data_IF_198822885670
#
_entry.id   IF_198822885670
#
_cell.length_a   1.000
_cell.length_b   1.000
_cell.length_c   1.000
_cell.angle_alpha   90.00
_cell.angle_beta   90.00
_cell.angle_gamma   90.00
#
_symmetry.space_group_name_H-M   'P 1'
#
loop_
_entity.id
_entity.type
_entity.pdbx_description
1 polymer ?
#
# COMPACT_ATOMS: atom_id res chain seq x y z
N UNK A 1 -52.69 -71.44 -7.48
CA UNK A 1 -53.57 -71.39 -6.15
C UNK A 1 -52.62 -70.44 -5.13
N UNK A 2 -52.67 -69.10 -4.84
CA UNK A 2 -53.28 -68.45 -4.29
C UNK A 2 -52.64 -67.54 -3.36
N UNK A 3 -51.90 -66.24 -3.62
CA UNK A 3 -52.83 -64.81 -3.23
C UNK A 3 -52.12 -64.40 -2.15
N UNK A 4 -51.86 -63.24 -2.22
CA UNK A 4 -51.39 -62.37 -1.41
C UNK A 4 -51.73 -62.35 0.04
N UNK A 5 -51.76 -61.72 0.66
CA UNK A 5 -51.79 -61.19 1.95
C UNK A 5 -51.39 -59.71 2.75
N UNK A 6 -51.60 -58.69 1.99
CA UNK A 6 -51.95 -57.35 2.90
C UNK A 6 -51.37 -57.53 4.22
N UNK A 7 -50.56 -55.78 4.76
CA UNK A 7 -51.36 -54.92 5.46
C UNK A 7 -50.99 -55.00 6.66
N UNK A 8 -50.69 -54.61 7.42
CA UNK A 8 -50.70 -53.57 9.03
C UNK A 8 -50.11 -52.22 8.82
N UNK A 9 -50.84 -51.36 8.94
CA UNK A 9 -50.42 -49.85 9.03
C UNK A 9 -50.70 -49.23 10.69
N UNK A 10 -49.75 -48.86 10.99
CA UNK A 10 -49.43 -47.94 12.36
C UNK A 10 -49.13 -46.80 12.14
N UNK A 11 -49.70 -45.92 12.09
CA UNK A 11 -48.79 -44.18 12.12
C UNK A 11 -49.27 -43.80 13.36
N UNK A 12 -48.67 -42.85 13.91
CA UNK A 12 -48.79 -42.21 15.06
C UNK A 12 -47.43 -41.43 15.07
N UNK A 13 -46.94 -39.94 15.21
CA UNK A 13 -47.31 -38.71 15.20
C UNK A 13 -46.97 -37.38 14.73
N UNK A 14 -47.06 -36.72 13.49
CA UNK A 14 -47.29 -35.31 13.69
C UNK A 14 -45.99 -34.59 14.30
N UNK A 15 -45.31 -34.08 13.51
CA UNK A 15 -44.97 -32.84 13.65
C UNK A 15 -44.79 -31.97 12.60
N UNK A 16 -45.74 -31.00 11.60
CA UNK A 16 -45.59 -30.32 10.69
C UNK A 16 -45.17 -28.95 11.63
N UNK A 17 -44.19 -28.30 10.69
CA UNK A 17 -44.19 -26.84 10.86
C UNK A 17 -44.05 -26.12 9.39
N UNK A 18 -45.18 -26.14 8.72
CA UNK A 18 -45.38 -25.78 7.79
C UNK A 18 -45.74 -23.88 7.92
N UNK A 19 -44.55 -23.07 7.72
CA UNK A 19 -44.84 -21.86 7.51
C UNK A 19 -44.31 -21.48 5.98
N UNK A 20 -45.53 -20.39 5.35
CA UNK A 20 -45.41 -20.37 4.53
C UNK A 20 -44.89 -19.42 3.90
N UNK A 21 -44.07 -19.57 2.53
CA UNK A 21 -43.56 -17.96 2.07
C UNK A 21 -44.01 -16.70 1.84
N UNK A 22 -43.86 -15.59 2.52
CA UNK A 22 -44.07 -14.00 2.19
C UNK A 22 -42.79 -13.59 1.12
N UNK A 23 -43.33 -12.89 0.11
CA UNK A 23 -42.47 -12.10 -1.05
C UNK A 23 -41.59 -11.33 -0.78
N UNK A 24 -40.79 -11.08 -1.48
CA UNK A 24 -40.44 -9.74 -2.29
C UNK A 24 -39.94 -7.90 -1.09
N UNK A 25 -38.29 -8.21 -1.19
CA UNK A 25 -38.47 -6.88 -1.20
C UNK A 25 -37.43 -6.60 -2.34
N UNK A 26 -37.14 -6.15 -3.06
CA UNK A 26 -36.24 -5.79 -4.11
C UNK A 26 -35.66 -4.29 -3.52
N UNK A 27 -34.07 -4.40 -3.23
CA UNK A 27 -33.24 -2.93 -3.16
C UNK A 27 -32.21 -3.64 -4.42
N UNK A 28 -32.17 -2.57 -5.35
CA UNK A 28 -31.40 -2.79 -6.54
C UNK A 28 -30.35 -2.14 -5.67
N UNK A 29 -29.24 -2.20 -6.01
CA UNK A 29 -27.92 -1.49 -5.68
C UNK A 29 -27.12 -2.39 -6.57
N UNK A 30 -26.93 -2.25 -7.93
CA UNK A 30 -25.63 -2.15 -8.53
C UNK A 30 -24.66 -1.38 -7.96
N UNK A 31 -23.60 -2.07 -7.63
CA UNK A 31 -22.42 -1.61 -6.91
C UNK A 31 -21.20 -1.29 -8.24
N UNK A 32 -20.69 -0.84 -8.73
CA UNK A 32 -19.56 -1.06 -9.89
C UNK A 32 -18.20 -1.50 -9.34
N UNK A 33 -17.93 -2.18 -10.51
CA UNK A 33 -16.69 -2.50 -10.49
C UNK A 33 -15.70 -1.84 -9.97
N UNK A 34 -15.02 -1.72 -9.22
CA UNK A 34 -13.65 -1.12 -8.60
C UNK A 34 -12.59 -1.46 -10.06
N UNK A 35 -12.75 -0.79 -10.84
CA UNK A 35 -11.54 -0.38 -11.60
C UNK A 35 -10.06 0.33 -10.92
N UNK A 36 -9.00 0.11 -11.43
CA UNK A 36 -7.66 0.10 -10.83
C UNK A 36 -7.46 1.31 -9.95
N UNK A 37 -7.28 1.13 -8.57
CA UNK A 37 -7.65 2.74 -7.47
C UNK A 37 -6.38 3.51 -8.01
N UNK A 38 -6.25 4.27 -8.68
CA UNK A 38 -5.96 5.73 -8.69
C UNK A 38 -5.90 6.26 -7.13
N UNK A 39 -4.49 6.12 -6.74
CA UNK A 39 -3.70 6.65 -5.48
C UNK A 39 -4.12 7.82 -5.91
N UNK A 40 -5.05 8.73 -4.27
CA UNK A 40 -4.81 10.36 -4.38
C UNK A 40 -3.85 10.74 -4.10
N UNK A 41 -3.09 11.53 -4.97
CA UNK A 41 -1.89 12.48 -4.83
C UNK A 41 -2.10 13.61 -3.59
N UNK A 42 -1.08 13.45 -2.93
CA UNK A 42 -1.16 14.75 -1.89
C UNK A 42 -0.87 16.08 -2.57
N UNK A 43 -1.84 16.59 -2.68
CA UNK A 43 -1.71 18.28 -2.79
C UNK A 43 -0.42 18.80 -2.10
N UNK A 44 1.27 18.96 -2.55
CA UNK A 44 1.59 19.73 -2.28
C UNK A 44 1.69 21.00 -3.24
N UNK A 45 1.41 22.03 -2.30
CA UNK A 45 1.33 23.46 -3.35
C UNK A 45 3.11 23.46 -4.19
N UNK A 46 3.17 23.37 -5.47
CA UNK A 46 3.97 23.29 -5.96
C UNK A 46 4.14 25.19 -6.85
N UNK A 47 5.41 25.97 -6.27
CA UNK A 47 5.23 27.29 -6.87
C UNK A 47 6.06 27.21 -8.50
N UNK A 48 4.44 28.12 -9.23
CA UNK A 48 4.48 28.39 -10.58
C UNK A 48 6.21 28.78 -11.09
N UNK A 49 7.10 28.40 -11.69
CA UNK A 49 8.16 29.02 -12.77
C UNK A 49 7.40 29.69 -14.08
N UNK A 50 7.26 31.15 -13.23
CA UNK A 50 7.02 32.10 -14.71
C UNK A 50 8.37 32.50 -15.24
N UNK A 51 8.84 32.15 -16.23
CA UNK A 51 9.78 32.51 -16.40
C UNK A 51 9.94 34.23 -17.01
N UNK A 52 10.92 35.16 -16.90
CA UNK A 52 11.15 36.23 -17.34
C UNK A 52 12.26 37.07 -16.30
N UNK A 53 13.63 37.17 -17.24
CA UNK A 53 14.78 37.37 -17.50
C UNK A 53 15.28 38.45 -16.44
N UNK A 54 16.90 38.58 -16.85
CA UNK A 54 17.77 39.54 -16.22
C UNK A 54 17.92 39.37 -14.45
N UNK A 55 19.09 39.06 -14.34
CA UNK A 55 19.79 38.76 -13.16
C UNK A 55 20.20 39.95 -12.24
N UNK A 56 20.15 39.59 -10.91
CA UNK A 56 21.22 40.45 -10.09
C UNK A 56 21.30 39.58 -8.88
N UNK A 57 21.95 39.17 -8.23
CA UNK A 57 22.37 38.24 -6.86
C UNK A 57 22.47 39.92 -5.95
N UNK A 58 22.01 39.42 -5.05
CA UNK A 58 22.72 40.74 -3.78
C UNK A 58 23.12 39.89 -2.26
N UNK A 59 24.76 39.16 -2.37
CA UNK A 59 25.20 39.65 -1.62
C UNK A 59 25.41 40.66 -0.76
N UNK A 60 25.05 40.89 0.39
CA UNK A 60 25.10 41.92 0.85
C UNK A 60 26.31 42.57 1.10
N UNK A 61 27.11 43.72 1.05
CA UNK A 61 28.75 43.57 1.32
C UNK A 61 29.24 43.89 2.34
N UNK A 62 30.68 44.20 2.39
CA UNK A 62 31.68 44.76 3.60
C UNK A 62 31.33 46.15 3.68
N UNK A 63 31.24 46.64 4.98
CA UNK A 63 30.94 47.94 5.33
C UNK A 63 32.38 48.44 5.00
N UNK A 64 32.77 49.49 4.68
CA UNK A 64 33.34 50.63 4.54
C UNK A 64 33.54 51.73 5.12
N UNK A 65 34.37 51.88 5.47
CA UNK A 65 34.59 53.43 6.92
C UNK A 65 34.63 54.36 6.12
N UNK A 66 33.59 54.83 5.34
CA UNK A 66 33.53 56.59 4.98
C UNK A 66 32.83 57.29 4.84
N UNK A 67 32.83 58.36 5.78
CA UNK A 67 32.42 59.47 5.91
C UNK A 67 30.98 59.63 5.09
N UNK A 68 30.55 60.19 6.08
CA UNK A 68 28.90 60.86 5.39
C UNK A 68 27.85 60.87 6.35
N UNK A 69 28.22 62.55 7.10
CA UNK A 69 26.95 63.33 7.91
C UNK A 69 25.68 62.81 8.48
N UNK A 70 25.92 62.44 9.76
CA UNK A 70 24.84 62.25 10.53
C UNK A 70 25.03 63.16 11.51
N UNK A 71 23.81 63.80 11.24
CA UNK A 71 23.14 65.03 12.09
C UNK A 71 23.16 65.30 13.50
N UNK A 72 24.18 65.61 14.54
CA UNK A 72 24.65 65.77 15.77
C UNK A 72 23.76 66.68 16.08
N UNK A 73 22.30 65.83 17.17
CA UNK A 73 21.43 66.86 17.95
C UNK A 73 21.89 67.21 19.30
N UNK A 74 22.11 68.43 18.84
CA UNK A 74 23.07 69.24 20.60
C UNK A 74 21.85 69.14 21.37
N UNK A 75 21.97 68.38 22.21
CA UNK A 75 20.98 68.25 23.36
C UNK A 75 21.25 69.46 24.32
N UNK A 76 21.31 70.52 24.37
CA UNK A 76 21.67 71.75 25.52
C UNK A 76 21.92 71.05 26.90
N UNK A 77 22.76 70.74 27.66
CA UNK A 77 22.60 71.06 28.86
C UNK A 77 23.38 71.73 29.68
N UNK A 78 22.00 72.56 30.02
CA UNK A 78 22.38 73.97 30.50
C UNK A 78 23.07 73.66 32.14
N UNK A 79 24.32 73.86 32.08
CA UNK A 79 25.08 74.12 33.14
C UNK A 79 24.04 75.07 34.37
N UNK A 80 23.93 74.58 35.34
CA UNK A 80 23.45 75.05 36.61
C UNK A 80 24.89 76.42 36.96
N UNK A 81 24.69 77.66 37.21
CA UNK A 81 25.31 78.78 37.00
C UNK A 81 25.28 78.50 39.24
N UNK A 82 26.05 77.70 39.75
CA UNK A 82 26.09 77.70 41.06
C UNK A 82 26.78 78.40 41.56
N UNK A 83 26.56 79.67 41.68
CA UNK A 83 27.42 80.85 42.38
C UNK A 83 28.15 80.31 43.59
N UNK A 84 29.30 80.73 43.11
CA UNK A 84 30.10 80.58 44.51
C UNK A 84 29.69 81.18 45.81
N UNK A 85 29.02 80.07 46.43
CA UNK A 85 28.67 80.37 47.92
C UNK A 85 29.78 79.88 49.19
N UNK A 86 31.15 80.42 49.19
CA UNK A 86 31.78 79.74 50.41
C UNK A 86 31.17 79.10 51.49
N UNK A 87 30.76 77.74 51.21
CA UNK A 87 30.06 77.19 52.22
C UNK A 87 30.88 75.84 52.43
N UNK A 88 31.11 75.38 53.36
CA UNK A 88 31.87 74.02 54.00
C UNK A 88 31.21 72.73 53.24
N UNK A 89 32.35 72.23 52.90
CA UNK A 89 32.68 70.40 52.83
C UNK A 89 33.99 70.41 52.06
N UNK A 90 35.47 70.90 52.99
CA UNK A 90 36.21 69.79 53.05
C UNK A 90 35.95 68.56 52.99
N UNK A 91 36.90 67.37 52.13
CA UNK A 91 36.98 66.05 52.06
C UNK A 91 37.12 66.13 54.21
N UNK A 92 36.34 65.65 54.98
CA UNK A 92 36.66 65.73 56.56
C UNK A 92 37.90 64.82 56.57
N UNK A 93 38.59 64.41 56.87
CA UNK A 93 40.10 64.22 56.85
C UNK A 93 40.13 62.88 57.28
N UNK A 94 39.93 61.67 56.55
CA UNK A 94 39.04 60.46 57.20
C UNK A 94 40.22 60.13 57.67
N UNK A 95 40.26 59.97 59.00
CA UNK A 95 41.31 59.40 60.04
C UNK A 95 42.03 57.83 58.98
N UNK A 96 43.18 57.78 59.34
CA UNK A 96 43.67 56.65 58.70
C UNK A 96 43.32 55.52 59.01
N UNK A 97 43.11 55.07 60.49
CA UNK A 97 42.01 54.31 60.73
C UNK A 97 40.75 53.60 59.60
N UNK A 98 39.86 55.10 59.86
CA UNK A 98 38.59 54.96 58.35
C UNK A 98 39.00 54.29 57.62
N UNK A 99 40.14 54.46 56.69
CA UNK A 99 40.27 54.15 55.44
C UNK A 99 41.15 53.09 55.54
N UNK A 100 41.71 52.67 56.79
CA UNK A 100 42.15 51.38 56.91
C UNK A 100 40.99 49.87 56.95
N UNK A 101 39.83 50.50 57.76
CA UNK A 101 39.17 49.76 58.00
C UNK A 101 38.28 49.38 56.13
N UNK A 102 37.18 51.06 55.86
CA UNK A 102 36.85 50.21 54.83
C UNK A 102 37.57 49.85 53.38
N UNK A 103 39.01 49.54 53.42
CA UNK A 103 39.88 48.93 52.75
C UNK A 103 39.81 46.88 53.09
N UNK A 104 39.60 47.30 54.84
CA UNK A 104 39.63 45.63 54.98
C UNK A 104 38.34 44.89 54.49
N UNK A 105 37.50 46.06 54.96
CA UNK A 105 35.58 45.76 54.72
C UNK A 105 36.01 45.25 53.10
N UNK A 106 36.38 45.91 51.92
CA UNK A 106 36.62 46.31 50.75
C UNK A 106 37.27 44.47 50.05
N UNK A 107 38.27 44.32 50.98
CA UNK A 107 39.12 43.05 50.65
C UNK A 107 38.41 41.99 51.14
N UNK A 108 37.49 41.97 51.80
CA UNK A 108 36.69 40.52 52.43
C UNK A 108 35.07 41.11 51.02
N UNK A 109 34.99 41.67 50.91
CA UNK A 109 33.58 41.84 49.82
C UNK A 109 34.38 41.14 48.71
N UNK A 110 35.44 41.50 48.18
CA UNK A 110 35.95 40.90 47.14
C UNK A 110 36.37 39.30 47.23
N UNK A 111 36.63 38.77 48.29
CA UNK A 111 36.96 38.03 48.65
C UNK A 111 35.80 36.79 48.51
N UNK A 112 34.38 37.51 48.60
CA UNK A 112 33.93 36.70 49.06
C UNK A 112 32.94 36.56 47.08
N UNK A 113 33.30 38.16 46.60
CA UNK A 113 32.96 37.72 45.36
C UNK A 113 33.84 36.84 44.39
N UNK A 114 35.24 36.79 44.63
CA UNK A 114 35.95 35.64 44.31
C UNK A 114 35.19 34.35 44.21
N UNK A 115 35.36 33.98 45.79
CA UNK A 115 34.85 32.75 46.16
C UNK A 115 33.45 32.10 44.99
N UNK A 116 32.10 33.31 45.18
CA UNK A 116 31.08 32.92 44.34
C UNK A 116 31.55 32.86 43.10
N UNK A 117 32.45 33.51 42.27
CA UNK A 117 32.56 33.74 41.20
C UNK A 117 33.25 32.32 40.95
N UNK A 118 34.21 31.66 41.70
CA UNK A 118 34.89 30.52 41.37
C UNK A 118 34.40 29.39 41.48
N UNK A 119 32.98 29.66 42.51
CA UNK A 119 31.89 28.37 42.48
C UNK A 119 30.59 28.37 40.90
N UNK A 120 30.49 29.40 40.76
CA UNK A 120 29.87 29.73 39.35
C UNK A 120 30.80 28.61 38.32
N UNK A 121 31.59 28.99 38.51
CA UNK A 121 33.01 28.31 37.42
C UNK A 121 33.14 27.06 37.10
N UNK A 122 33.06 26.81 38.13
CA UNK A 122 32.90 25.07 38.39
C UNK A 122 31.58 24.36 37.80
N UNK A 123 30.69 24.94 38.74
CA UNK A 123 29.31 24.47 38.30
C UNK A 123 29.23 24.67 36.29
N UNK A 124 29.41 25.72 35.89
CA UNK A 124 30.06 25.92 34.41
C UNK A 124 29.92 24.63 33.62
N UNK A 125 31.64 24.42 34.28
CA UNK A 125 32.08 23.73 33.62
C UNK A 125 31.03 21.88 33.70
N UNK A 126 30.87 21.46 35.03
CA UNK A 126 29.93 20.67 35.13
C UNK A 126 28.56 20.56 34.13
N UNK A 127 28.03 21.35 33.96
CA UNK A 127 26.90 21.81 32.65
C UNK A 127 27.50 21.80 31.73
N UNK A 128 28.48 21.87 31.40
CA UNK A 128 29.28 21.87 29.67
C UNK A 128 29.65 20.24 29.94
N UNK A 129 30.52 19.38 30.96
CA UNK A 129 30.25 18.48 31.24
C UNK A 129 29.19 17.45 30.43
N UNK A 130 27.76 17.89 31.22
CA UNK A 130 26.85 17.31 31.06
C UNK A 130 26.15 17.08 29.72
N UNK A 131 26.21 18.43 29.40
CA UNK A 131 25.66 18.72 28.15
C UNK A 131 26.53 18.46 26.65
N UNK A 132 28.10 17.63 26.87
CA UNK A 132 28.90 17.18 26.17
C UNK A 132 28.23 15.38 25.61
N UNK A 133 27.93 14.88 27.31
CA UNK A 133 27.34 13.54 27.59
C UNK A 133 26.29 13.30 26.89
N UNK A 134 25.46 14.48 26.73
CA UNK A 134 23.86 14.28 26.53
C UNK A 134 24.00 14.33 25.06
N UNK A 135 24.87 15.16 24.22
CA UNK A 135 25.32 14.95 22.92
C UNK A 135 25.44 13.99 22.30
N UNK A 136 26.24 13.45 23.06
CA UNK A 136 27.12 12.08 22.93
C UNK A 136 25.69 11.30 22.63
N UNK A 137 25.37 10.64 24.00
CA UNK A 137 23.97 9.91 23.69
C UNK A 137 23.50 10.15 22.53
N UNK A 138 22.69 10.97 22.41
CA UNK A 138 21.86 11.68 21.09
C UNK A 138 22.66 11.00 19.72
N UNK A 139 24.32 11.38 20.09
CA UNK A 139 24.85 10.99 18.36
C UNK A 139 25.01 9.71 18.32
N UNK A 140 24.78 8.33 19.88
CA UNK A 140 25.17 6.82 19.45
C UNK A 140 23.45 6.47 19.58
N UNK A 141 21.99 6.98 19.93
CA UNK A 141 20.93 7.03 19.47
C UNK A 141 20.28 7.49 18.25
N UNK A 142 21.03 8.03 17.56
CA UNK A 142 20.98 8.67 15.92
C UNK A 142 21.48 7.73 15.24
N UNK A 143 22.92 7.59 15.69
CA UNK A 143 23.19 6.28 14.99
C UNK A 143 22.85 5.06 14.65
N UNK A 144 21.97 4.56 16.29
CA UNK A 144 21.64 3.17 16.01
C UNK A 144 20.39 3.19 14.92
N UNK A 145 19.91 4.43 15.24
CA UNK A 145 17.93 4.36 14.54
C UNK A 145 18.52 4.50 13.10
N UNK A 146 19.69 5.16 12.74
CA UNK A 146 20.08 5.40 10.97
C UNK A 146 20.64 4.01 10.64
N UNK A 147 20.96 2.87 11.70
CA UNK A 147 21.62 1.54 11.12
C UNK A 147 20.28 0.44 11.25
N UNK A 148 19.54 0.50 12.19
CA UNK A 148 18.59 0.23 11.82
C UNK A 148 17.24 0.38 10.94
N UNK A 149 17.28 1.58 10.25
CA UNK A 149 16.69 1.75 9.31
C UNK A 149 17.87 1.43 7.77
N UNK A 150 19.09 1.25 8.34
CA UNK A 150 19.15 0.71 6.62
C UNK A 150 19.11 -0.62 6.69
N UNK A 151 18.80 -1.44 7.95
CA UNK A 151 19.01 -2.85 7.97
C UNK A 151 17.46 -3.18 7.40
N UNK A 152 16.29 -2.93 8.43
CA UNK A 152 14.98 -2.81 7.57
C UNK A 152 14.88 -2.10 6.29
N UNK A 153 14.89 -1.32 5.37
CA UNK A 153 15.20 -1.32 3.80
C UNK A 153 15.84 -2.32 2.94
N UNK A 154 16.74 -3.27 4.05
CA UNK A 154 17.94 -4.29 3.26
C UNK A 154 16.29 -5.34 3.15
N UNK A 155 15.98 -5.30 4.17
CA UNK A 155 14.98 -6.55 4.78
C UNK A 155 13.70 -6.01 3.88
N UNK A 156 13.47 -5.00 3.84
CA UNK A 156 12.20 -4.44 3.11
C UNK A 156 12.39 -5.20 1.42
N UNK A 157 13.79 -4.62 1.13
CA UNK A 157 14.40 -4.99 -0.49
C UNK A 157 14.18 -6.64 -0.62
N UNK A 158 14.31 -7.28 0.24
CA UNK A 158 14.34 -9.03 -0.09
C UNK A 158 13.34 -9.27 0.54
N UNK A 159 12.41 -8.94 0.68
CA UNK A 159 10.76 -9.32 0.85
C UNK A 159 10.18 -8.88 -0.31
N UNK A 160 10.26 -8.06 -0.75
CA UNK A 160 9.92 -7.43 -2.42
C UNK A 160 10.43 -8.36 -3.05
N UNK A 161 11.96 -8.95 -3.20
CA UNK A 161 12.08 -9.68 -4.34
C UNK A 161 11.64 -11.06 -4.51
N UNK A 162 11.65 -11.50 -2.81
CA UNK A 162 10.79 -12.75 -2.55
C UNK A 162 9.47 -12.99 -2.92
N UNK A 163 8.75 -11.65 -2.81
CA UNK A 163 7.55 -11.63 -3.29
C UNK A 163 6.91 -11.80 -4.99
N UNK A 164 8.03 -11.14 -5.36
CA UNK A 164 8.39 -10.37 -6.89
C UNK A 164 8.25 -12.36 -7.58
N UNK A 165 9.73 -12.97 -7.06
CA UNK A 165 9.95 -14.28 -7.61
C UNK A 165 8.68 -15.64 -6.97
N UNK A 166 7.61 -15.21 -5.91
CA UNK A 166 6.90 -15.92 -5.47
C UNK A 166 5.68 -15.76 -6.72
N UNK A 167 5.59 -14.32 -6.79
CA UNK A 167 4.16 -14.44 -8.24
C UNK A 167 4.44 -14.84 -9.69
N UNK A 168 5.86 -14.71 -10.01
CA UNK A 168 6.50 -15.27 -10.57
C UNK A 168 6.50 -16.52 -11.39
N UNK A 169 6.51 -17.66 -10.05
CA UNK A 169 6.60 -19.03 -10.32
C UNK A 169 5.01 -19.66 -10.01
N UNK A 170 4.52 -18.55 -9.22
CA UNK A 170 3.17 -19.13 -8.80
C UNK A 170 1.92 -19.98 -9.74
N UNK A 171 1.87 -19.38 -11.08
CA UNK A 171 1.28 -19.74 -12.26
C UNK A 171 2.37 -21.21 -12.89
N UNK A 172 3.37 -21.28 -12.64
CA UNK A 172 3.80 -22.20 -13.32
C UNK A 172 3.81 -23.38 -12.69
N UNK A 173 3.72 -23.04 -11.24
CA UNK A 173 3.76 -24.31 -9.73
C UNK A 173 1.51 -24.75 -10.30
N UNK A 174 1.10 -23.46 -10.09
CA UNK A 174 -0.48 -24.37 -10.01
C UNK A 174 -0.68 -25.12 -11.50
N UNK A 175 -0.37 -24.34 -13.21
CA UNK A 175 0.13 -25.32 -14.22
C UNK A 175 0.52 -26.57 -13.50
N UNK A 176 1.97 -26.74 -13.09
CA UNK A 176 2.68 -28.49 -12.90
C UNK A 176 1.17 -29.35 -11.85
N UNK A 177 1.15 -28.39 -10.65
CA UNK A 177 0.15 -29.22 -10.05
C UNK A 177 -1.50 -29.68 -10.61
N UNK A 178 -1.70 -29.25 -11.49
CA UNK A 178 -2.70 -29.34 -12.70
C UNK A 178 -2.79 -30.49 -13.32
N UNK A 179 -1.31 -30.73 -13.94
CA UNK A 179 -0.73 -31.48 -14.56
C UNK A 179 -0.86 -33.10 -13.83
N UNK A 180 -0.26 -32.94 -12.63
CA UNK A 180 0.27 -33.84 -11.88
C UNK A 180 -1.29 -34.65 -11.42
N UNK A 181 -2.38 -33.95 -11.16
CA UNK A 181 -3.71 -34.03 -10.92
C UNK A 181 -5.05 -34.09 -11.94
N UNK A 182 -4.56 -34.24 -13.02
CA UNK A 182 -5.34 -33.82 -14.39
C UNK A 182 -6.64 -34.80 -14.10
N UNK A 183 -6.38 -36.49 -14.07
CA UNK A 183 -7.04 -37.58 -13.59
C UNK A 183 -7.87 -37.39 -12.41
N UNK A 184 -7.57 -37.39 -11.28
CA UNK A 184 -8.30 -36.94 -9.68
C UNK A 184 -9.43 -35.78 -10.38
N UNK A 185 -8.82 -34.87 -10.54
CA UNK A 185 -9.62 -33.41 -10.98
C UNK A 185 -10.46 -33.91 -12.15
N UNK A 186 -10.45 -34.43 -13.16
CA UNK A 186 -11.50 -34.71 -14.06
C UNK A 186 -12.23 -35.85 -13.57
N UNK A 187 -12.07 -36.65 -12.71
CA UNK A 187 -12.88 -37.86 -11.54
C UNK A 187 -14.03 -36.61 -10.80
N UNK A 188 -13.43 -35.84 -9.94
CA UNK A 188 -14.11 -35.58 -8.94
C UNK A 188 -15.16 -34.07 -10.12
N UNK A 189 -14.83 -33.61 -10.88
CA UNK A 189 -15.64 -33.24 -12.18
C UNK A 189 -16.72 -33.03 -12.56
N UNK A 190 -16.23 -34.75 -12.54
CA UNK A 190 -17.11 -35.54 -13.51
C UNK A 190 -18.25 -36.70 -12.48
N UNK A 191 -17.59 -36.36 -11.04
CA UNK A 191 -18.01 -37.02 -9.88
C UNK A 191 -20.09 -37.30 -10.12
N UNK A 192 -20.58 -36.26 -10.54
CA UNK A 192 -21.73 -36.12 -10.73
C UNK A 192 -22.51 -35.50 -11.50
N UNK A 193 -23.74 -35.15 -11.69
CA UNK A 193 -24.25 -34.01 -13.28
C UNK A 193 -23.87 -32.87 -12.66
N UNK A 194 -24.60 -32.34 -11.34
CA UNK A 194 -24.10 -31.38 -10.67
C UNK A 194 -22.85 -30.72 -10.76
N UNK A 195 -22.11 -31.42 -10.18
CA UNK A 195 -20.48 -31.25 -10.29
C UNK A 195 -20.10 -31.08 -11.68
N UNK A 196 -20.26 -31.52 -12.49
CA UNK A 196 -19.83 -31.71 -14.01
C UNK A 196 -20.30 -30.30 -14.61
N UNK A 197 -21.44 -29.97 -13.86
CA UNK A 197 -22.44 -28.72 -14.73
C UNK A 197 -21.74 -27.74 -13.99
N UNK A 198 -21.47 -27.34 -12.73
CA UNK A 198 -20.51 -26.88 -11.91
C UNK A 198 -19.08 -26.20 -12.93
N UNK A 199 -18.49 -27.62 -12.74
CA UNK A 199 -16.86 -27.40 -13.36
C UNK A 199 -17.18 -26.72 -15.22
N UNK A 200 -18.36 -26.81 -15.91
CA UNK A 200 -18.75 -26.63 -17.16
C UNK A 200 -19.26 -25.08 -16.74
N UNK A 201 -19.33 -24.69 -16.20
CA UNK A 201 -19.98 -22.76 -16.06
C UNK A 201 -18.79 -22.53 -15.61
N UNK A 202 -17.88 -22.99 -14.48
CA UNK A 202 -16.67 -22.10 -14.12
C UNK A 202 -15.57 -22.25 -15.89
N UNK A 203 -15.69 -23.24 -16.46
CA UNK A 203 -14.91 -22.79 -17.74
C UNK A 203 -15.50 -21.99 -18.49
N UNK A 204 -17.23 -22.11 -18.88
CA UNK A 204 -17.66 -20.87 -19.60
C UNK A 204 -17.34 -19.74 -19.58
N UNK A 205 -16.40 -19.36 -18.04
CA UNK A 205 -16.03 -17.73 -18.07
C UNK A 205 -15.26 -17.11 -18.71
N UNK A 206 -14.11 -18.42 -18.68
CA UNK A 206 -12.76 -18.15 -19.35
C UNK A 206 -13.28 -18.13 -20.98
N UNK A 207 -12.28 -17.35 -21.74
CA UNK A 207 -12.64 -17.14 -23.24
C UNK A 207 -12.26 -18.41 -23.73
N UNK A 208 -10.98 -18.83 -23.72
CA UNK A 208 -10.65 -20.35 -24.32
C UNK A 208 -11.13 -21.68 -23.41
N UNK A 209 -12.15 -21.16 -22.24
CA UNK A 209 -12.92 -22.26 -21.69
C UNK A 209 -13.75 -22.94 -22.94
N UNK A 210 -14.47 -21.19 -23.25
CA UNK A 210 -16.11 -21.46 -24.35
C UNK A 210 -15.33 -21.80 -25.35
N UNK A 211 -14.14 -21.31 -25.96
CA UNK A 211 -13.73 -22.11 -27.37
C UNK A 211 -13.58 -23.42 -27.01
N UNK A 212 -13.01 -23.87 -26.20
CA UNK A 212 -12.88 -25.72 -26.23
C UNK A 212 -14.22 -25.98 -25.92
N UNK A 213 -15.20 -25.64 -25.13
CA UNK A 213 -16.64 -26.65 -25.18
C UNK A 213 -17.45 -26.50 -26.57
N UNK A 214 -17.04 -24.93 -27.54
CA UNK A 214 -17.60 -25.13 -28.25
C UNK A 214 -17.12 -25.80 -29.87
N UNK A 215 -15.51 -26.05 -29.74
CA UNK A 215 -15.41 -27.56 -30.45
C UNK A 215 -15.52 -28.42 -30.16
N UNK A 216 -15.86 -29.19 -28.47
CA UNK A 216 -16.17 -30.34 -28.22
C UNK A 216 -17.60 -30.61 -28.77
N UNK A 217 -18.24 -29.53 -28.64
CA UNK A 217 -19.57 -29.64 -29.00
C UNK A 217 -19.57 -30.02 -30.52
N UNK A 218 -19.02 -28.62 -31.13
CA UNK A 218 -19.27 -29.05 -32.86
C UNK A 218 -19.08 -30.61 -33.24
N UNK A 219 -17.68 -31.04 -32.96
CA UNK A 219 -17.19 -32.07 -33.55
C UNK A 219 -18.04 -33.14 -32.92
N UNK A 220 -19.14 -33.17 -31.78
CA UNK A 220 -19.80 -34.49 -31.48
C UNK A 220 -21.62 -33.89 -32.44
N UNK A 221 -21.54 -32.81 -32.83
CA UNK A 221 -22.62 -32.55 -33.74
C UNK A 221 -22.51 -32.64 -35.28
N UNK A 222 -21.47 -32.75 -35.50
CA UNK A 222 -20.63 -32.83 -36.89
C UNK A 222 -20.41 -34.48 -36.94
N UNK A 223 -20.25 -35.58 -36.27
CA UNK A 223 -19.65 -37.10 -36.34
C UNK A 223 -20.95 -37.50 -36.07
N UNK A 224 -21.99 -36.96 -35.09
CA UNK A 224 -23.52 -37.44 -35.05
C UNK A 224 -23.90 -37.68 -36.85
N UNK A 225 -23.82 -36.53 -36.92
CA UNK A 225 -24.86 -36.06 -38.31
C UNK A 225 -24.23 -36.99 -39.23
N UNK A 226 -22.95 -36.76 -39.69
CA UNK A 226 -22.40 -37.73 -40.65
C UNK A 226 -23.02 -39.00 -40.38
N UNK A 227 -22.82 -39.92 -39.28
CA UNK A 227 -22.71 -41.07 -38.98
C UNK A 227 -24.45 -41.65 -39.11
N UNK A 228 -25.39 -40.37 -39.20
CA UNK A 228 -26.97 -40.38 -39.09
C UNK A 228 -26.84 -40.70 -40.65
N UNK A 229 -26.30 -40.22 -41.64
CA UNK A 229 -26.52 -40.01 -42.84
C UNK A 229 -25.82 -41.15 -43.55
N UNK A 230 -24.68 -41.93 -43.31
CA UNK A 230 -24.23 -42.68 -43.79
C UNK A 230 -24.83 -44.49 -42.92
N UNK A 231 -25.48 -44.00 -41.94
CA UNK A 231 -26.35 -45.14 -41.59
C UNK A 231 -28.08 -45.34 -42.54
N UNK A 232 -28.55 -43.95 -42.80
CA UNK A 232 -29.56 -43.79 -43.13
C UNK A 232 -28.68 -44.50 -45.18
N UNK A 233 -28.05 -43.97 -45.49
CA UNK A 233 -28.11 -43.99 -46.66
C UNK A 233 -27.27 -46.15 -47.25
N UNK A 234 -26.55 -46.57 -46.11
CA UNK A 234 -26.85 -47.60 -45.71
C UNK A 234 -27.99 -48.29 -45.95
N UNK A 235 -29.13 -47.87 -45.57
CA UNK A 235 -30.26 -48.95 -45.46
C UNK A 235 -30.95 -48.97 -46.78
N UNK A 236 -30.91 -47.68 -47.06
CA UNK A 236 -31.61 -47.45 -48.41
C UNK A 236 -31.10 -48.01 -49.86
N UNK A 237 -29.41 -47.90 -49.68
CA UNK A 237 -29.02 -48.83 -50.74
C UNK A 237 -28.72 -50.48 -50.36
N UNK A 238 -29.48 -50.76 -49.04
CA UNK A 238 -29.49 -52.25 -48.95
C UNK A 238 -31.27 -52.75 -49.68
N UNK A 239 -32.02 -51.90 -49.55
CA UNK A 239 -33.27 -51.84 -49.62
C UNK A 239 -33.89 -52.09 -51.50
N UNK A 240 -33.08 -50.95 -51.81
CA UNK A 240 -33.59 -50.13 -53.14
C UNK A 240 -32.08 -50.53 -53.87
N UNK A 241 -31.84 -51.24 -55.12
CA UNK A 241 -30.46 -51.77 -56.30
C UNK A 241 -30.20 -50.24 -56.63
N UNK A 242 -31.41 -49.76 -57.47
CA UNK A 242 -31.57 -48.34 -58.27
C UNK A 242 -31.21 -47.18 -56.91
N UNK A 243 -30.90 -47.43 -56.31
CA UNK A 243 -30.81 -46.25 -54.80
C UNK A 243 -29.73 -45.26 -55.50
N UNK A 244 -29.92 -43.73 -55.37
CA UNK A 244 -29.03 -42.90 -55.94
C UNK A 244 -29.58 -41.70 -54.73
N UNK A 245 -28.63 -40.91 -53.99
CA UNK A 245 -29.01 -40.05 -53.25
C UNK A 245 -29.64 -38.78 -53.75
N UNK A 246 -28.90 -38.31 -54.72
CA UNK A 246 -29.38 -37.00 -55.26
C UNK A 246 -31.04 -37.55 -55.87
N UNK A 247 -31.33 -38.45 -56.70
CA UNK A 247 -32.30 -38.41 -57.00
C UNK A 247 -33.77 -38.30 -55.66
N UNK A 248 -33.05 -38.97 -54.26
CA UNK A 248 -34.12 -38.94 -53.22
C UNK A 248 -33.81 -37.12 -52.79
N UNK A 249 -32.92 -36.39 -53.26
CA UNK A 249 -32.96 -35.07 -52.37
C UNK A 249 -32.14 -35.59 -51.06
N UNK A 250 -31.33 -36.06 -51.37
CA UNK A 250 -30.73 -36.51 -49.90
C UNK A 250 -29.56 -35.70 -49.62
N UNK A 251 -29.18 -35.06 -48.30
CA UNK A 251 -28.07 -34.73 -48.10
C UNK A 251 -26.67 -35.17 -48.14
N UNK A 252 -25.55 -34.64 -49.26
CA UNK A 252 -24.46 -35.45 -49.27
C UNK A 252 -23.74 -36.03 -47.82
N UNK A 253 -23.19 -36.91 -47.93
CA UNK A 253 -22.77 -37.58 -46.63
C UNK A 253 -21.05 -37.00 -47.26
N UNK A 254 -20.71 -36.21 -45.76
CA UNK A 254 -19.17 -35.20 -45.80
C UNK A 254 -18.01 -36.45 -46.57
N UNK A 255 -17.32 -36.50 -47.31
CA UNK A 255 -16.21 -37.30 -47.50
C UNK A 255 -15.19 -37.30 -46.25
N UNK A 256 -15.16 -36.46 -45.44
CA UNK A 256 -13.85 -35.89 -44.77
C UNK A 256 -14.28 -36.49 -43.37
N UNK A 257 -13.47 -37.46 -42.56
CA UNK A 257 -14.04 -37.50 -40.94
C UNK A 257 -13.76 -36.37 -40.42
N UNK A 258 -14.56 -36.01 -39.26
CA UNK A 258 -14.44 -34.47 -38.35
C UNK A 258 -13.39 -34.88 -37.78
N UNK A 259 -12.83 -34.07 -38.04
CA UNK A 259 -11.56 -34.34 -36.75
C UNK A 259 -11.84 -34.04 -35.53
N UNK A 260 -11.27 -34.94 -34.26
CA UNK A 260 -11.46 -34.75 -33.34
C UNK A 260 -10.60 -33.73 -32.56
N UNK A 261 -11.30 -32.56 -31.84
CA UNK A 261 -10.75 -31.28 -31.36
C UNK A 261 -8.96 -31.63 -30.46
N UNK A 262 -9.14 -33.13 -29.85
CA UNK A 262 -8.07 -33.83 -28.63
C UNK A 262 -7.95 -34.89 -29.30
N UNK A 263 -6.98 -35.39 -29.15
CA UNK A 263 -5.80 -36.92 -28.88
C UNK A 263 -6.95 -37.74 -28.58
N UNK A 264 -8.07 -38.74 -28.75
CA UNK A 264 -8.52 -40.04 -28.76
C UNK A 264 -7.27 -41.02 -28.22
N UNK A 265 -7.19 -41.24 -26.88
CA UNK A 265 -6.14 -42.08 -26.29
C UNK A 265 -6.61 -43.49 -26.36
#
# INVERSE_FOLDING_TARGET
MSSSDSQDISASDAHASEESPSSSSSTGSSSPVLGPRSVPKPNIPEPRLGAAQAGNVPVNPPLDKGKGKMRTKKTATTHPAAKRRRGENAPGAESMEELWVKMTLKLKELEEKLKRSEAHNRELKDLTARQLDEVANLSAIAGGAKAETLQLKEENLKLMEELESKEREFPGRARQWMEDNLVEAARILTSSEERTMEGFRLLYREEQGKEMITQISSYGFMSGQKQDREATHAILAERFPDFNAESYGLAPIPDEEPTPPFPLE
#
